data_IF_476354895007
#
_entry.id   IF_476354895007
#
_cell.length_a   1.000
_cell.length_b   1.000
_cell.length_c   1.000
_cell.angle_alpha   90.00
_cell.angle_beta   90.00
_cell.angle_gamma   90.00
#
_symmetry.space_group_name_H-M   'P 1'
#
loop_
_entity.id
_entity.type
_entity.pdbx_description
1 polymer ?
#
# COMPACT_ATOMS: atom_id res chain seq x y z
N UNK A 1 8.98 -6.93 -10.37
CA UNK A 1 8.01 -7.64 -10.26
C UNK A 1 6.78 -6.58 -9.68
N UNK A 2 5.81 -6.01 -10.42
CA UNK A 2 4.86 -5.22 -10.32
C UNK A 2 3.79 -5.28 -11.01
N UNK A 3 2.45 -4.98 -10.58
CA UNK A 3 0.99 -5.24 -11.43
C UNK A 3 1.24 -4.00 -11.89
N UNK A 4 1.59 -2.72 -11.31
CA UNK A 4 1.99 -1.31 -12.12
C UNK A 4 2.74 -1.41 -13.28
N UNK A 5 3.30 -2.61 -13.78
CA UNK A 5 3.97 -2.24 -15.02
C UNK A 5 2.73 -2.84 -16.00
N UNK A 6 1.59 -3.00 -15.68
CA UNK A 6 0.88 -2.97 -16.62
C UNK A 6 -0.07 -1.61 -17.33
N UNK A 7 0.93 -0.50 -16.57
CA UNK A 7 0.51 0.84 -16.72
C UNK A 7 1.59 1.37 -18.35
N UNK A 8 2.46 0.39 -18.60
CA UNK A 8 3.41 0.00 -19.75
C UNK A 8 2.28 -0.32 -21.50
N UNK A 9 0.80 -0.96 -21.10
CA UNK A 9 0.00 -1.53 -22.03
C UNK A 9 -0.85 -0.29 -22.51
N UNK A 10 -1.39 0.11 -21.51
CA UNK A 10 -2.32 1.34 -21.33
C UNK A 10 -2.26 2.31 -20.21
N UNK A 11 -2.37 3.76 -20.41
CA UNK A 11 -2.66 4.75 -19.40
C UNK A 11 -4.18 5.01 -19.15
N UNK A 12 -5.36 4.10 -19.51
CA UNK A 12 -6.41 4.23 -19.13
C UNK A 12 -7.06 3.39 -18.47
N UNK A 13 -7.57 4.10 -17.46
CA UNK A 13 -8.16 3.16 -15.81
C UNK A 13 -9.51 2.28 -16.48
N UNK A 14 -9.66 1.98 -17.43
CA UNK A 14 -11.03 1.31 -18.08
C UNK A 14 -10.40 0.13 -18.74
N UNK A 15 -9.04 0.05 -19.15
CA UNK A 15 -8.68 -0.50 -19.57
C UNK A 15 -7.42 -1.75 -19.05
N UNK A 16 -6.83 -0.81 -17.91
CA UNK A 16 -6.21 -1.69 -16.90
C UNK A 16 -7.52 -2.06 -16.25
N UNK A 17 -8.34 -1.99 -15.60
CA UNK A 17 -9.05 -2.81 -15.20
C UNK A 17 -9.61 -4.17 -15.44
N UNK A 18 -10.24 -4.76 -16.93
CA UNK A 18 -10.12 -5.91 -17.47
C UNK A 18 -8.96 -6.89 -17.25
N UNK A 19 -7.64 -6.13 -17.22
CA UNK A 19 -6.34 -7.13 -17.15
C UNK A 19 -6.19 -7.57 -15.41
N UNK A 20 -6.30 -6.17 -14.52
CA UNK A 20 -6.31 -6.70 -13.20
C UNK A 20 -7.72 -7.24 -12.89
N UNK A 21 -8.32 -7.52 -13.44
CA UNK A 21 -9.80 -8.12 -13.06
C UNK A 21 -9.40 -10.11 -13.32
N UNK A 22 -8.51 -10.04 -14.76
CA UNK A 22 -8.63 -11.12 -15.18
C UNK A 22 -7.20 -11.75 -14.53
N UNK A 23 -5.83 -11.32 -14.50
CA UNK A 23 -5.01 -12.16 -13.17
C UNK A 23 -5.42 -12.27 -11.91
N UNK A 24 -6.14 -11.14 -11.62
CA UNK A 24 -6.55 -11.70 -10.01
C UNK A 24 -7.52 -13.11 -10.29
N UNK A 25 -8.69 -13.19 -10.62
CA UNK A 25 -9.49 -13.84 -10.87
C UNK A 25 -8.67 -15.32 -11.09
N UNK A 26 -7.79 -15.48 -12.06
CA UNK A 26 -7.22 -16.38 -12.93
C UNK A 26 -6.05 -16.90 -11.44
N UNK A 27 -5.57 -16.41 -10.51
CA UNK A 27 -4.84 -16.81 -9.06
C UNK A 27 -5.73 -17.11 -8.26
N UNK A 28 -6.97 -16.57 -8.06
CA UNK A 28 -8.41 -17.30 -7.41
C UNK A 28 -8.94 -18.53 -7.86
N UNK A 29 -8.79 -18.86 -9.46
CA UNK A 29 -8.79 -20.12 -9.59
C UNK A 29 -8.04 -21.07 -9.47
N UNK A 30 -6.70 -21.10 -9.35
CA UNK A 30 -5.73 -21.65 -8.50
C UNK A 30 -5.61 -21.85 -7.42
N UNK A 31 -6.53 -21.42 -6.90
CA UNK A 31 -6.33 -21.54 -4.72
C UNK A 31 -5.17 -21.23 -4.52
N UNK A 32 -4.42 -20.45 -4.68
CA UNK A 32 -2.89 -19.69 -4.46
C UNK A 32 -3.64 -18.56 -3.79
N UNK A 33 -2.42 -18.36 -2.63
CA UNK A 33 -2.62 -16.98 -1.75
C UNK A 33 -1.38 -16.30 -2.70
N UNK A 34 -1.95 -15.27 -3.42
CA UNK A 34 -1.20 -14.29 -3.91
C UNK A 34 -0.83 -12.88 -3.09
N UNK A 35 0.68 -12.37 -3.22
CA UNK A 35 0.48 -11.49 -2.68
C UNK A 35 1.04 -10.34 -4.01
N UNK A 36 0.72 -9.14 -4.46
CA UNK A 36 0.60 -8.39 -5.54
C UNK A 36 1.39 -6.82 -5.27
N UNK A 37 2.61 -7.06 -5.82
CA UNK A 37 3.11 -5.14 -5.71
C UNK A 37 2.89 -4.49 -6.76
N UNK A 38 2.68 -3.47 -6.20
CA UNK A 38 2.31 -2.37 -6.98
C UNK A 38 3.19 -1.04 -6.10
N UNK A 39 3.40 0.18 -7.37
CA UNK A 39 3.94 1.18 -6.88
C UNK A 39 3.29 2.17 -7.04
N UNK A 40 3.20 2.79 -6.17
CA UNK A 40 2.50 4.28 -6.04
C UNK A 40 3.20 5.48 -5.93
N UNK A 41 2.66 6.73 -6.82
CA UNK A 41 3.41 7.77 -6.45
C UNK A 41 3.30 8.97 -5.59
N UNK A 42 4.19 9.66 -5.54
CA UNK A 42 3.95 10.60 -4.19
C UNK A 42 2.82 11.35 -3.68
N UNK A 43 1.89 11.65 -4.96
CA UNK A 43 0.79 12.45 -4.59
C UNK A 43 -0.63 11.56 -5.10
N UNK A 44 -0.05 9.86 -4.64
CA UNK A 44 -1.87 8.92 -4.94
C UNK A 44 -2.43 8.38 -3.99
N UNK A 45 -2.63 9.38 -2.34
CA UNK A 45 -2.85 8.18 -1.71
C UNK A 45 -4.18 7.96 -1.64
N UNK A 46 -5.20 9.09 -2.23
CA UNK A 46 -6.63 8.71 -2.41
C UNK A 46 -7.10 8.29 -3.43
N UNK A 47 -5.91 7.57 -4.64
CA UNK A 47 -6.53 6.95 -5.53
C UNK A 47 -6.19 5.27 -5.64
N UNK A 48 -6.76 4.47 -4.87
CA UNK A 48 -7.14 2.82 -5.30
C UNK A 48 -6.20 2.56 -6.55
N UNK A 49 -5.40 2.13 -6.85
CA UNK A 49 -4.53 1.82 -7.63
C UNK A 49 -5.09 1.82 -9.24
N UNK A 50 -4.33 2.75 -9.89
CA UNK A 50 -4.25 2.91 -10.97
C UNK A 50 -5.71 1.91 -11.71
N UNK A 51 -6.66 2.12 -12.37
CA UNK A 51 -7.40 0.60 -12.65
C UNK A 51 -8.70 -0.03 -11.74
N UNK A 52 -8.33 0.38 -10.52
CA UNK A 52 -9.22 0.08 -9.29
C UNK A 52 -9.18 -1.30 -8.51
N UNK A 53 -7.37 -1.78 -8.61
CA UNK A 53 -7.13 -3.01 -8.27
C UNK A 53 -7.55 -3.14 -6.90
N UNK A 54 -7.01 -2.20 -5.80
CA UNK A 54 -7.64 -2.17 -4.56
C UNK A 54 -9.09 -2.76 -4.01
N UNK A 55 -9.97 -2.46 -5.43
CA UNK A 55 -11.12 -2.66 -4.90
C UNK A 55 -11.29 -4.65 -5.09
N UNK A 56 -10.59 -5.34 -6.01
CA UNK A 56 -10.53 -6.31 -6.53
C UNK A 56 -10.24 -7.49 -5.81
N UNK A 57 -8.94 -6.82 -4.62
CA UNK A 57 -8.13 -7.86 -3.78
C UNK A 57 -8.69 -7.71 -2.53
N UNK A 58 -8.37 -8.28 -1.61
CA UNK A 58 -9.06 -8.89 -0.30
C UNK A 58 -8.36 -8.16 0.77
N UNK A 59 -6.95 -7.98 0.70
CA UNK A 59 -6.28 -7.08 1.47
C UNK A 59 -4.93 -5.98 0.80
N UNK A 60 -5.19 -5.11 1.53
CA UNK A 60 -4.18 -3.60 0.91
C UNK A 60 -3.31 -3.42 1.75
N UNK A 61 -1.91 -3.58 2.26
CA UNK A 61 -1.12 -3.16 2.73
C UNK A 61 -0.27 -1.74 2.07
N UNK A 62 -0.23 -1.04 2.61
CA UNK A 62 0.53 0.30 2.34
C UNK A 62 1.88 0.70 3.04
N UNK A 63 3.30 0.55 2.28
CA UNK A 63 4.00 0.65 3.04
C UNK A 63 4.52 2.09 2.39
N UNK A 64 5.36 3.49 2.95
CA UNK A 64 5.64 4.49 3.24
C UNK A 64 6.59 4.80 3.32
N UNK A 65 7.66 5.79 2.70
CA UNK A 65 8.52 6.81 3.36
C UNK A 65 7.61 7.90 3.49
N UNK A 66 8.41 8.08 4.84
CA UNK A 66 7.56 9.70 5.85
C UNK A 66 9.10 10.54 5.88
N UNK A 67 9.65 11.64 5.77
CA UNK A 67 10.20 12.93 6.39
C UNK A 67 10.05 13.04 7.83
N UNK A 68 10.77 12.73 9.13
CA UNK A 68 10.49 13.50 10.01
C UNK A 68 11.68 13.67 10.81
N UNK A 69 11.73 15.20 10.80
CA UNK A 69 12.99 15.64 11.59
C UNK A 69 14.07 15.40 10.72
N UNK A 70 13.90 16.05 9.36
CA UNK A 70 14.84 15.78 8.31
C UNK A 70 15.36 14.53 8.13
N UNK A 71 15.01 13.29 9.05
CA UNK A 71 15.27 11.97 8.61
C UNK A 71 13.98 10.78 7.88
N UNK A 72 14.28 10.56 6.90
CA UNK A 72 13.31 9.89 6.10
C UNK A 72 13.20 8.26 6.98
N UNK A 73 11.84 8.10 7.22
CA UNK A 73 11.12 6.88 8.29
C UNK A 73 10.57 6.00 7.04
N UNK A 74 10.38 4.72 7.35
CA UNK A 74 9.72 3.57 7.03
C UNK A 74 8.01 3.43 7.81
N UNK A 75 6.60 3.87 6.76
CA UNK A 75 5.70 3.49 7.54
C UNK A 75 4.67 2.21 7.21
N UNK A 76 4.44 1.61 7.31
CA UNK A 76 3.59 0.58 7.55
C UNK A 76 2.34 0.60 7.75
N UNK A 77 1.23 0.64 6.93
CA UNK A 77 -0.49 0.41 7.61
C UNK A 77 -0.99 -0.80 6.86
N UNK A 78 -2.02 -1.24 7.46
CA UNK A 78 -3.36 -2.08 6.81
C UNK A 78 -4.36 -1.65 6.39
N UNK A 79 -4.54 -0.64 5.31
CA UNK A 79 -5.65 -0.29 4.82
C UNK A 79 -6.76 -1.02 4.43
N UNK A 80 -6.59 -1.94 4.34
CA UNK A 80 -7.87 -2.78 4.53
C UNK A 80 -7.75 -4.64 4.66
N UNK A 81 -8.36 -5.17 4.98
CA UNK A 81 -8.71 -6.71 5.15
C UNK A 81 -10.03 -6.99 5.48
N UNK A 82 -10.26 -8.26 4.25
CA UNK A 82 -12.05 -8.54 3.98
C UNK A 82 -11.39 -10.33 4.75
N UNK A 83 -12.81 -9.98 5.72
CA UNK A 83 -12.88 -11.51 6.64
C UNK A 83 -12.14 -11.69 7.94
N UNK A 84 -11.38 -10.71 8.45
CA UNK A 84 -10.57 -10.03 9.29
C UNK A 84 -10.74 -9.01 9.89
N UNK A 85 -10.51 -9.24 11.07
CA UNK A 85 -10.22 -7.53 11.63
C UNK A 85 -8.29 -7.16 11.84
N UNK A 86 -8.11 -5.86 11.87
CA UNK A 86 -6.40 -5.54 11.62
C UNK A 86 -5.93 -3.96 11.94
N UNK A 87 -4.78 -4.23 12.59
CA UNK A 87 -4.73 -3.17 13.42
C UNK A 87 -4.72 -1.78 12.33
N UNK A 88 -4.94 -0.92 13.17
CA UNK A 88 -5.35 0.73 13.06
C UNK A 88 -4.59 1.67 12.64
N UNK A 89 -3.31 0.77 13.64
CA UNK A 89 -2.05 2.13 13.96
C UNK A 89 -1.28 2.19 12.38
N UNK A 90 -0.59 2.94 12.12
CA UNK A 90 0.45 3.40 11.32
C UNK A 90 1.42 3.11 12.27
N UNK A 91 2.15 2.16 11.78
CA UNK A 91 3.73 1.05 12.48
C UNK A 91 5.00 2.06 11.79
N UNK A 92 5.93 2.41 12.19
CA UNK A 92 7.25 2.59 11.51
C UNK A 92 7.84 0.62 11.21
N UNK A 93 8.60 0.44 10.28
CA UNK A 93 9.28 -0.30 10.18
C UNK A 93 10.89 -0.48 9.20
N UNK A 94 11.54 -1.51 9.74
CA UNK A 94 13.07 -1.45 9.26
C UNK A 94 13.15 -2.53 8.42
N UNK A 95 14.19 -2.17 7.91
CA UNK A 95 14.87 -3.75 6.81
C UNK A 95 16.35 -3.56 6.94
N UNK A 96 16.83 -4.95 8.06
CA UNK A 96 17.99 -5.14 8.69
C UNK A 96 18.06 -6.89 7.95
N UNK A 97 19.25 -6.58 8.75
CA UNK A 97 20.01 -8.25 8.05
C UNK A 97 19.03 -9.21 7.69
N UNK A 98 18.14 -9.39 8.84
CA UNK A 98 16.89 -10.29 8.79
C UNK A 98 15.76 -10.19 8.09
N UNK A 99 15.20 -9.11 7.48
CA UNK A 99 14.61 -8.59 6.66
C UNK A 99 13.90 -7.86 7.38
N UNK A 100 12.34 -7.73 7.21
CA UNK A 100 11.52 -6.44 7.53
C UNK A 100 11.26 -6.92 9.06
N UNK A 101 11.65 -5.97 9.64
CA UNK A 101 10.56 -5.62 11.38
C UNK A 101 10.00 -4.50 11.09
N UNK A 102 8.35 -4.81 11.77
CA UNK A 102 7.56 -4.11 12.62
C UNK A 102 7.62 -3.35 13.66
N UNK A 103 7.81 -2.38 13.58
CA UNK A 103 8.14 -1.44 14.92
C UNK A 103 6.89 -0.73 15.82
N UNK A 104 6.94 -0.17 17.01
CA UNK A 104 6.38 0.67 17.38
C UNK A 104 5.50 1.95 16.41
N UNK A 105 4.19 2.81 16.69
CA UNK A 105 3.48 3.73 15.87
C UNK A 105 4.38 4.79 16.19
N UNK A 106 4.22 6.02 15.42
CA UNK A 106 4.77 7.58 15.28
C UNK A 106 3.67 8.25 16.68
N UNK A 107 4.91 8.37 17.63
CA UNK A 107 3.89 9.14 18.77
C UNK A 107 3.95 10.16 18.46
N UNK A 108 2.83 11.39 18.61
CA UNK A 108 3.01 12.82 18.48
C UNK A 108 3.01 13.55 17.37
N UNK A 109 2.16 12.52 16.51
CA UNK A 109 2.74 12.89 14.90
C UNK A 109 1.29 12.58 14.07
N UNK A 110 0.81 13.43 12.75
CA UNK A 110 -0.14 13.30 12.29
C UNK A 110 0.14 13.95 10.38
N UNK A 111 -0.63 13.43 9.80
CA UNK A 111 -0.54 13.53 8.09
C UNK A 111 0.97 12.99 7.54
N UNK A 112 1.21 11.43 8.02
CA UNK A 112 1.81 10.81 8.15
C UNK A 112 1.43 10.17 6.63
N UNK A 113 0.06 9.88 6.28
CA UNK A 113 -0.10 9.13 5.25
C UNK A 113 -0.63 10.46 3.94
N UNK A 114 -1.18 11.86 4.17
CA UNK A 114 -1.23 12.98 3.55
C UNK A 114 0.55 13.48 2.88
N UNK A 115 1.53 12.60 3.90
CA UNK A 115 2.83 12.91 3.09
C UNK A 115 3.58 14.36 3.99
N UNK A 116 2.63 14.80 4.09
CA UNK A 116 3.34 16.23 5.09
C UNK A 116 2.87 16.43 6.22
N UNK A 117 4.03 15.17 7.11
CA UNK A 117 4.05 15.11 8.45
C UNK A 117 4.22 16.01 9.70
N UNK A 118 3.25 16.61 10.40
CA UNK A 118 2.76 17.37 11.38
C UNK A 118 2.99 17.25 12.51
N UNK A 119 3.01 17.78 13.91
CA UNK A 119 2.81 17.30 15.46
C UNK A 119 1.59 17.76 15.50
N UNK A 120 1.23 16.77 16.22
CA UNK A 120 -0.43 16.56 16.81
C UNK A 120 -0.61 17.61 17.50
N UNK A 121 -1.77 18.68 17.38
CA UNK A 121 -2.22 19.54 18.26
C UNK A 121 -2.70 18.75 19.52
N UNK A 122 -2.01 18.66 20.52
CA UNK A 122 -2.53 18.50 22.15
C UNK A 122 -3.72 19.48 22.51
#
# INVERSE_FOLDING_TARGET
>A
DSVSHFDRLTSRPAELRPIYTSVTNGLRREGVTAVLLGEEGPSQYQRAFKGGLSFLVDAVVVLRHVEIESTMQRALVVLKMRGSDHAKEIRRFEIGPQGLAVLGTFEGREGLLSGVPHRALV
#
